data_IF_821643385893
#
_entry.id   IF_821643385893
#
_cell.length_a   1.000
_cell.length_b   1.000
_cell.length_c   1.000
_cell.angle_alpha   90.00
_cell.angle_beta   90.00
_cell.angle_gamma   90.00
#
_symmetry.space_group_name_H-M   'P 1'
#
loop_
_entity.id
_entity.type
_entity.pdbx_description
1 polymer ?
#
# COMPACT_ATOMS: atom_id res chain seq x y z
N UNK A 1 -23.93 -5.08 -16.98
CA UNK A 1 -23.57 -5.05 -15.50
C UNK A 1 -23.66 -4.10 -14.63
N UNK A 2 -24.35 -4.20 -13.25
CA UNK A 2 -23.91 -3.09 -12.52
C UNK A 2 -23.47 -3.77 -10.74
N UNK A 3 -22.62 -2.96 -10.62
CA UNK A 3 -22.02 -3.22 -9.24
C UNK A 3 -23.22 -2.80 -7.63
N UNK A 4 -23.17 -3.83 -7.41
CA UNK A 4 -24.46 -4.46 -6.01
C UNK A 4 -23.82 -3.82 -4.79
N UNK A 5 -23.91 -2.20 -4.84
CA UNK A 5 -23.67 -1.74 -3.52
C UNK A 5 -24.65 -1.91 -2.22
N UNK A 6 -24.61 -3.08 -1.73
CA UNK A 6 -25.48 -3.50 -0.61
C UNK A 6 -26.57 -2.72 0.08
N UNK A 7 -26.37 -1.13 -0.12
CA UNK A 7 -27.11 0.01 0.17
C UNK A 7 -26.24 0.48 1.70
N UNK A 8 -25.35 -0.22 2.06
CA UNK A 8 -24.80 -0.14 2.82
C UNK A 8 -23.42 0.30 2.15
N UNK A 9 -23.05 1.40 3.17
CA UNK A 9 -22.30 2.11 2.20
C UNK A 9 -21.10 1.34 2.31
N UNK A 10 -20.03 1.38 1.17
CA UNK A 10 -18.63 0.62 1.69
C UNK A 10 -17.87 1.43 3.20
N UNK A 11 -17.81 0.35 4.10
CA UNK A 11 -17.99 0.71 5.28
C UNK A 11 -16.28 -0.37 5.93
N UNK A 12 -15.29 0.41 5.71
CA UNK A 12 -13.89 -0.39 6.35
C UNK A 12 -14.61 -0.48 7.97
N UNK A 13 -14.38 -1.70 8.58
CA UNK A 13 -14.10 -2.24 10.15
C UNK A 13 -13.05 -1.34 10.54
N UNK A 14 -13.21 -0.73 12.11
CA UNK A 14 -12.58 -0.08 12.76
C UNK A 14 -11.26 -1.01 12.89
N UNK A 15 -10.03 -0.03 12.82
CA UNK A 15 -8.84 -0.85 13.28
C UNK A 15 -8.24 -0.09 14.28
N UNK A 16 -9.01 0.34 15.33
CA UNK A 16 -8.89 0.61 16.40
C UNK A 16 -8.85 -0.38 17.60
N UNK A 17 -7.56 -0.62 18.66
CA UNK A 17 -7.56 -1.62 19.80
C UNK A 17 -7.37 -2.72 18.78
N UNK A 18 -6.62 -2.82 17.83
CA UNK A 18 -6.48 -3.97 17.08
C UNK A 18 -4.70 -4.61 16.93
N UNK A 19 -4.15 -3.52 17.14
CA UNK A 19 -2.49 -3.60 17.11
C UNK A 19 -1.87 -3.62 18.42
N UNK A 20 -1.30 -4.21 18.65
CA UNK A 20 -0.06 -4.09 19.69
C UNK A 20 1.06 -3.37 19.88
N UNK A 21 1.52 -2.80 21.16
CA UNK A 21 2.53 -2.06 21.02
C UNK A 21 3.78 -2.49 20.06
N UNK A 22 4.37 -3.76 20.45
CA UNK A 22 5.47 -4.01 19.65
C UNK A 22 5.53 -4.38 18.26
N UNK A 23 4.11 -4.22 17.62
CA UNK A 23 3.79 -3.87 16.29
C UNK A 23 4.07 -2.53 15.63
N UNK A 24 3.58 -1.81 16.61
CA UNK A 24 3.74 -0.25 15.94
C UNK A 24 5.23 0.36 15.80
N UNK A 25 5.21 0.78 14.72
CA UNK A 25 6.45 1.54 14.38
C UNK A 25 6.50 2.48 13.71
N UNK A 26 7.78 3.43 14.26
CA UNK A 26 7.71 4.78 13.51
C UNK A 26 8.45 4.73 12.88
N UNK A 27 8.99 3.87 12.27
CA UNK A 27 10.75 4.15 10.77
C UNK A 27 9.67 4.51 9.96
N UNK A 28 8.67 5.08 9.77
CA UNK A 28 8.02 6.26 8.56
C UNK A 28 8.72 7.66 8.76
N UNK A 29 9.18 7.55 10.06
CA UNK A 29 9.87 9.03 10.44
C UNK A 29 11.39 9.46 9.78
N UNK A 30 12.09 8.14 9.37
CA UNK A 30 13.16 8.05 8.80
C UNK A 30 13.38 7.13 6.64
N UNK A 31 12.14 6.30 7.38
CA UNK A 31 12.22 5.54 5.39
C UNK A 31 10.39 5.80 5.02
N UNK A 32 10.74 6.60 4.02
CA UNK A 32 9.32 6.62 3.21
C UNK A 32 8.90 5.43 2.22
N UNK A 33 8.67 5.44 0.95
CA UNK A 33 8.77 4.05 0.16
C UNK A 33 9.86 3.65 -0.46
N UNK A 34 10.75 4.91 -0.79
CA UNK A 34 11.75 4.52 -1.26
C UNK A 34 12.26 4.38 -2.69
N UNK A 35 11.05 3.77 -3.60
CA UNK A 35 10.76 3.24 -4.56
C UNK A 35 12.24 2.39 -5.68
N UNK A 36 12.83 3.59 -5.78
CA UNK A 36 14.36 3.13 -6.33
C UNK A 36 14.88 1.81 -5.48
N UNK A 37 14.93 2.18 -4.33
CA UNK A 37 16.20 1.02 -3.26
C UNK A 37 14.72 0.28 -3.09
N UNK A 38 13.26 0.50 -2.71
CA UNK A 38 13.18 -0.93 -2.69
C UNK A 38 12.90 -1.58 -3.73
N UNK A 39 13.08 -1.54 -4.83
CA UNK A 39 13.17 -2.50 -6.32
C UNK A 39 14.41 -3.02 -6.55
N UNK A 40 15.34 -2.44 -6.01
CA UNK A 40 16.42 -2.58 -6.02
C UNK A 40 16.82 -3.60 -4.92
N UNK A 41 16.35 -3.77 -3.89
CA UNK A 41 16.33 -5.14 -3.00
C UNK A 41 15.57 -5.56 -2.94
N UNK A 42 14.30 -5.59 -3.66
CA UNK A 42 13.66 -6.96 -4.45
C UNK A 42 14.34 -7.41 -5.77
N UNK A 43 14.95 -6.95 -6.36
CA UNK A 43 15.87 -7.56 -7.35
C UNK A 43 16.88 -8.18 -6.53
N UNK A 44 17.74 -7.90 -5.62
CA UNK A 44 18.90 -8.35 -5.03
C UNK A 44 18.13 -9.51 -4.28
N UNK A 45 17.01 -9.55 -3.56
CA UNK A 45 16.53 -11.32 -2.95
C UNK A 45 15.74 -11.92 -4.02
N UNK A 46 15.50 -11.58 -5.35
CA UNK A 46 15.16 -12.21 -6.46
C UNK A 46 16.21 -12.97 -6.81
N UNK A 47 17.03 -12.54 -7.38
CA UNK A 47 18.35 -12.91 -7.70
C UNK A 47 19.13 -13.89 -6.58
N UNK A 48 19.49 -13.71 -5.39
CA UNK A 48 20.00 -14.66 -4.18
C UNK A 48 19.45 -15.53 -3.17
N UNK A 49 17.70 -15.29 -3.57
CA UNK A 49 16.55 -16.30 -2.59
C UNK A 49 17.41 -16.03 -1.22
N UNK A 50 18.16 -15.66 -0.95
CA UNK A 50 18.67 -15.48 0.96
C UNK A 50 19.15 -13.97 1.41
N UNK A 51 17.92 -13.55 2.67
CA UNK A 51 17.93 -12.36 3.48
C UNK A 51 19.84 -12.09 3.75
N UNK A 52 20.26 -13.20 4.02
CA UNK A 52 21.68 -13.03 4.81
C UNK A 52 22.81 -12.26 3.87
N UNK A 53 22.60 -12.82 2.12
CA UNK A 53 23.09 -12.79 0.95
C UNK A 53 22.98 -11.25 0.53
N UNK A 54 21.24 -10.69 0.35
CA UNK A 54 21.10 -10.33 0.33
C UNK A 54 21.49 -8.53 1.51
N UNK A 55 21.36 -8.56 2.46
CA UNK A 55 22.12 -7.79 3.87
C UNK A 55 23.54 -7.35 3.37
N UNK A 56 24.23 -8.69 3.37
CA UNK A 56 26.14 -8.36 3.26
C UNK A 56 25.83 -7.70 1.77
N UNK A 57 25.40 -8.09 0.95
CA UNK A 57 25.80 -6.83 -0.72
C UNK A 57 24.88 -5.98 -0.65
N UNK A 58 23.83 -5.45 -0.01
CA UNK A 58 23.33 -4.17 0.39
C UNK A 58 24.37 -3.03 1.00
N UNK A 59 24.63 -3.53 2.23
CA UNK A 59 26.04 -2.68 3.05
C UNK A 59 27.49 -2.77 2.68
N UNK A 60 28.26 -4.08 1.88
CA UNK A 60 29.18 -3.92 1.58
C UNK A 60 29.35 -3.37 -0.05
N UNK A 61 28.31 -3.43 -0.53
CA UNK A 61 28.19 -2.96 -2.04
C UNK A 61 27.44 -1.09 -1.52
N UNK A 62 27.03 -0.85 -0.94
CA UNK A 62 26.78 0.15 -0.66
C UNK A 62 25.91 0.47 -1.64
N UNK A 63 24.94 -0.36 -1.97
CA UNK A 63 23.78 -0.10 -2.63
C UNK A 63 22.95 0.80 -2.83
N UNK A 64 22.58 1.23 -1.72
CA UNK A 64 21.43 2.49 -1.25
C UNK A 64 22.43 3.82 -1.29
N UNK A 65 23.93 3.68 -1.94
CA UNK A 65 24.41 4.90 -1.75
C UNK A 65 24.82 5.91 -0.48
N UNK A 66 24.31 5.31 0.53
CA UNK A 66 24.49 6.11 2.21
C UNK A 66 26.18 6.33 2.41
N UNK A 67 25.71 7.28 2.84
CA UNK A 67 27.45 7.40 3.52
C UNK A 67 28.14 6.87 4.52
N UNK A 68 26.99 6.35 5.32
CA UNK A 68 27.26 5.68 6.36
C UNK A 68 26.91 3.88 6.54
N UNK A 69 27.88 3.11 7.30
CA UNK A 69 26.65 1.51 7.39
C UNK A 69 25.87 1.48 8.00
N UNK A 70 25.22 2.31 8.82
CA UNK A 70 24.40 2.58 10.04
C UNK A 70 23.36 3.47 9.63
N UNK A 71 23.41 4.28 8.58
CA UNK A 71 22.08 4.62 7.58
C UNK A 71 21.53 3.31 6.64
N UNK A 72 22.87 3.30 6.33
CA UNK A 72 22.38 1.44 5.16
C UNK A 72 21.59 0.78 5.64
N UNK A 73 21.75 0.54 6.28
CA UNK A 73 21.55 -0.90 7.75
C UNK A 73 19.91 -0.54 8.20
N UNK A 74 19.28 0.68 8.43
CA UNK A 74 18.52 1.62 9.05
C UNK A 74 17.68 1.24 7.85
N UNK A 75 18.20 1.74 6.06
CA UNK A 75 17.45 1.45 5.25
C UNK A 75 16.96 -0.19 5.07
N UNK A 76 17.97 -0.55 5.03
CA UNK A 76 17.70 -2.13 5.10
C UNK A 76 17.04 -2.79 5.90
N UNK A 77 17.14 -2.88 6.79
CA UNK A 77 15.76 -3.34 7.92
C UNK A 77 14.38 -2.85 7.90
N UNK A 78 14.26 -1.47 7.61
CA UNK A 78 12.83 -1.12 7.05
C UNK A 78 12.42 -1.52 5.85
N UNK A 79 12.76 -1.66 4.63
CA UNK A 79 12.11 -2.13 3.38
C UNK A 79 12.75 -3.21 3.29
N UNK A 80 13.05 -4.15 3.92
CA UNK A 80 13.41 -5.64 4.06
C UNK A 80 12.38 -6.48 5.13
N UNK A 81 11.62 -5.89 5.96
CA UNK A 81 10.84 -6.05 6.62
C UNK A 81 9.26 -6.08 6.09
N UNK A 82 8.98 -4.95 5.29
CA UNK A 82 7.76 -4.34 4.01
C UNK A 82 8.20 -5.73 3.07
N UNK A 83 9.00 -6.81 2.83
CA UNK A 83 9.14 -7.97 1.91
C UNK A 83 8.75 -8.95 2.78
N UNK A 84 9.52 -9.33 3.86
CA UNK A 84 9.28 -10.43 4.79
C UNK A 84 8.09 -10.57 5.67
N UNK A 85 7.42 -9.99 5.97
CA UNK A 85 5.79 -9.36 6.21
C UNK A 85 4.94 -9.83 5.70
N UNK A 86 4.22 -10.34 4.27
CA UNK A 86 3.61 -9.60 3.23
C UNK A 86 3.38 -11.46 3.46
N UNK A 87 2.03 -11.35 3.20
CA UNK A 87 1.56 -12.80 3.35
C UNK A 87 0.68 -13.04 1.64
N UNK A 88 -0.11 -13.61 1.29
CA UNK A 88 -0.50 -14.24 0.01
C UNK A 88 -1.15 -13.06 -0.38
N UNK A 89 -1.78 -12.18 0.10
CA UNK A 89 -2.45 -10.55 -0.31
C UNK A 89 -1.61 -9.53 -1.21
N UNK A 90 -0.36 -10.00 -1.58
CA UNK A 90 0.27 -9.33 -2.34
C UNK A 90 1.55 -10.41 -2.91
N UNK A 91 2.00 -9.61 -4.13
CA UNK A 91 2.77 -10.47 -5.17
C UNK A 91 3.92 -10.83 -4.17
N UNK A 92 4.41 -11.91 -4.50
CA UNK A 92 5.70 -12.62 -3.75
C UNK A 92 6.99 -11.70 -3.99
N UNK A 93 7.56 -11.59 -3.29
CA UNK A 93 8.99 -10.59 -3.23
C UNK A 93 9.90 -11.35 -4.36
N UNK A 94 9.54 -12.30 -4.84
CA UNK A 94 10.19 -13.01 -6.33
C UNK A 94 9.39 -12.17 -7.58
N UNK A 95 8.11 -12.52 -7.12
CA UNK A 95 7.62 -11.65 -8.34
C UNK A 95 7.46 -10.56 -8.68
N UNK A 96 8.02 -9.28 -7.46
CA UNK A 96 7.57 -7.77 -7.49
C UNK A 96 8.62 -7.17 -8.40
N UNK A 97 9.63 -7.38 -8.50
CA UNK A 97 10.77 -7.17 -9.69
C UNK A 97 9.88 -6.96 -11.22
N UNK A 98 8.85 -8.35 -11.20
CA UNK A 98 8.67 -8.16 -12.29
C UNK A 98 6.97 -7.55 -13.11
N UNK A 99 6.55 -7.16 -11.38
CA UNK A 99 5.36 -6.41 -11.61
C UNK A 99 5.70 -4.62 -11.31
N UNK A 100 7.11 -4.51 -11.13
CA UNK A 100 7.45 -3.07 -11.22
C UNK A 100 8.24 -2.80 -12.32
N UNK A 101 8.56 -3.63 -13.30
CA UNK A 101 9.04 -3.69 -15.01
C UNK A 101 7.49 -3.27 -15.50
N UNK A 102 6.40 -3.76 -15.52
CA UNK A 102 5.42 -3.61 -15.83
C UNK A 102 4.58 -1.85 -15.58
N UNK A 103 4.97 -1.49 -14.46
CA UNK A 103 4.69 -0.38 -14.09
C UNK A 103 5.02 0.51 -15.38
N UNK A 104 3.99 1.42 -15.66
CA UNK A 104 4.66 2.65 -16.72
C UNK A 104 4.93 4.24 -16.62
N UNK A 105 4.75 4.31 -14.94
CA UNK A 105 5.35 4.71 -14.23
C UNK A 105 6.41 4.98 -12.79
N UNK A 106 7.08 6.00 -12.27
CA UNK A 106 7.30 5.49 -11.04
C UNK A 106 6.50 6.05 -9.53
N UNK A 107 5.35 6.61 -10.07
CA UNK A 107 3.96 6.70 -9.59
C UNK A 107 3.39 5.07 -9.04
N UNK A 108 3.26 4.77 -10.29
CA UNK A 108 2.87 3.45 -10.53
C UNK A 108 3.19 2.43 -9.59
N UNK A 109 4.56 2.69 -9.45
CA UNK A 109 5.57 1.40 -8.81
C UNK A 109 5.85 2.19 -7.43
N UNK A 110 5.71 2.95 -7.06
CA UNK A 110 4.93 3.79 -6.01
C UNK A 110 3.94 3.24 -5.30
N UNK A 111 2.34 3.12 -5.63
CA UNK A 111 1.82 2.85 -6.18
C UNK A 111 1.54 1.22 -5.10
N UNK A 112 2.27 0.29 -6.34
CA UNK A 112 2.32 -1.17 -5.82
C UNK A 112 3.38 -0.96 -4.19
N UNK A 113 4.35 -0.55 -4.16
CA UNK A 113 5.11 -0.39 -2.90
C UNK A 113 4.29 -0.22 -1.69
N UNK A 114 3.33 0.65 -1.97
CA UNK A 114 2.75 1.04 -0.80
C UNK A 114 1.97 0.03 0.01
N UNK A 115 1.44 -0.51 -0.67
CA UNK A 115 0.78 -1.81 0.08
C UNK A 115 1.57 -2.47 0.77
N UNK A 116 2.79 -3.26 0.18
CA UNK A 116 3.89 -3.27 1.03
C UNK A 116 4.25 -2.72 2.40
N UNK A 117 3.84 -1.34 2.53
CA UNK A 117 4.09 -0.27 3.43
C UNK A 117 2.80 -0.31 4.04
N UNK A 118 1.88 -0.87 3.46
CA UNK A 118 0.35 -0.74 4.74
C UNK A 118 0.33 -2.47 5.40
N UNK A 119 1.30 -3.30 5.13
CA UNK A 119 0.78 -4.63 5.38
C UNK A 119 2.09 -4.47 6.78
N UNK A 120 3.25 -3.78 6.47
CA UNK A 120 4.53 -3.71 7.51
C UNK A 120 4.56 -3.11 8.53
N UNK A 121 3.46 -1.70 8.73
CA UNK A 121 3.00 -0.84 9.28
C UNK A 121 2.08 -0.37 10.02
N UNK A 122 1.39 -1.08 10.96
CA UNK A 122 0.18 -0.81 11.16
C UNK A 122 -0.09 0.57 11.73
N UNK A 123 0.43 1.50 12.25
CA UNK A 123 0.11 2.62 12.41
C UNK A 123 -0.39 3.46 10.80
N UNK A 124 0.48 3.12 9.89
CA UNK A 124 0.28 3.45 8.49
C UNK A 124 -1.31 2.80 7.80
N UNK A 125 -0.87 1.75 8.30
CA UNK A 125 -2.12 0.77 7.79
C UNK A 125 -3.74 1.90 8.66
N UNK A 126 -3.44 1.79 9.76
CA UNK A 126 -4.72 2.62 10.00
C UNK A 126 -4.98 3.95 9.74
N UNK A 127 -3.82 5.00 9.99
CA UNK A 127 -3.99 6.27 9.58
C UNK A 127 -4.42 6.29 7.96
N UNK A 128 -4.43 5.29 7.10
CA UNK A 128 -5.08 5.34 5.47
C UNK A 128 -6.45 4.41 5.35
N UNK A 129 -6.56 4.17 6.62
CA UNK A 129 -8.04 3.10 6.89
C UNK A 129 -9.16 4.88 7.29
N UNK A 130 -8.59 5.61 8.30
CA UNK A 130 -8.80 6.72 8.63
C UNK A 130 -9.88 7.90 7.96
N UNK A 131 -8.40 7.71 6.84
CA UNK A 131 -8.34 8.59 5.53
C UNK A 131 -9.43 8.11 4.72
N UNK A 132 -9.39 7.11 4.66
CA UNK A 132 -10.87 6.33 3.58
C UNK A 132 -11.66 6.55 3.78
N UNK A 133 -12.10 6.23 5.64
CA UNK A 133 -13.41 6.71 5.86
C UNK A 133 -13.58 7.94 6.12
N UNK A 134 -13.10 9.10 6.33
CA UNK A 134 -13.32 10.14 6.14
C UNK A 134 -13.62 10.88 4.45
N UNK A 135 -12.47 10.43 3.32
CA UNK A 135 -12.93 10.12 2.18
C UNK A 135 -14.70 9.61 1.68
N UNK A 136 -14.76 8.82 2.13
CA UNK A 136 -16.18 8.11 1.88
C UNK A 136 -17.44 8.60 3.00
N UNK A 137 -17.13 9.18 3.79
CA UNK A 137 -17.88 10.60 4.68
C UNK A 137 -18.26 11.83 4.22
N UNK A 138 -17.18 12.31 3.31
CA UNK A 138 -16.77 13.60 3.33
C UNK A 138 -16.20 13.85 2.03
N UNK A 139 -16.09 12.93 0.85
CA UNK A 139 -15.69 13.32 -0.57
C UNK A 139 -14.10 13.44 -0.29
N UNK A 140 -13.54 14.39 -1.21
CA UNK A 140 -12.42 14.63 -1.55
C UNK A 140 -11.63 15.61 -0.55
N UNK A 141 -12.89 16.51 0.13
CA UNK A 141 -12.72 17.41 1.22
C UNK A 141 -11.80 16.44 2.56
N UNK A 142 -12.78 15.32 2.89
CA UNK A 142 -12.06 14.14 3.68
C UNK A 142 -10.23 13.93 3.69
N UNK A 143 -9.95 14.14 2.74
CA UNK A 143 -8.60 14.03 2.03
C UNK A 143 -7.80 15.24 3.55
N UNK A 144 -7.81 15.86 4.33
CA UNK A 144 -7.16 16.80 4.92
C UNK A 144 -5.57 16.08 5.51
N UNK A 145 -4.58 16.33 5.17
CA UNK A 145 -3.11 16.23 5.66
C UNK A 145 -2.51 17.34 6.45
N UNK A 146 -3.18 18.43 6.70
CA UNK A 146 -2.82 19.29 7.99
C UNK A 146 -2.64 18.53 9.01
N UNK A 147 -1.09 19.14 10.09
CA UNK A 147 -0.96 18.69 10.85
C UNK A 147 -1.77 18.50 12.12
N UNK A 148 -2.33 19.03 12.47
CA UNK A 148 -3.82 18.96 13.50
C UNK A 148 -4.72 18.06 13.17
N UNK A 149 -4.91 18.09 12.20
CA UNK A 149 -5.55 16.49 11.26
C UNK A 149 -4.94 14.86 11.31
N UNK A 150 -3.80 14.61 11.22
CA UNK A 150 -2.83 13.73 11.52
C UNK A 150 -2.14 13.12 13.19
N UNK A 151 -2.69 14.82 13.72
CA UNK A 151 -2.38 14.59 15.22
C UNK A 151 -3.81 13.90 16.00
N UNK A 152 -4.96 14.49 15.52
CA UNK A 152 -6.11 14.10 15.86
C UNK A 152 -6.17 12.71 15.36
N UNK A 153 -6.19 12.17 13.98
CA UNK A 153 -6.24 10.88 14.02
C UNK A 153 -5.19 9.90 14.94
N UNK A 154 -4.31 10.70 14.94
CA UNK A 154 -3.31 9.39 16.00
C UNK A 154 -3.57 9.22 17.50
N UNK A 155 -4.42 10.71 17.96
CA UNK A 155 -4.81 10.59 19.47
C UNK A 155 -5.63 9.44 19.63
N UNK A 156 -6.60 9.92 18.57
CA UNK A 156 -7.88 8.65 18.52
C UNK A 156 -7.61 7.07 18.22
N UNK A 157 -5.97 7.03 18.17
CA UNK A 157 -5.82 5.51 18.18
C UNK A 157 -5.28 5.20 19.73
N UNK A 158 -6.03 3.77 19.82
CA UNK A 158 -5.71 2.59 21.13
C UNK A 158 -4.96 1.53 20.43
N UNK A 159 -4.20 1.06 21.15
CA UNK A 159 -3.59 -0.24 21.32
C UNK A 159 -4.57 -1.45 21.58
N UNK A 160 -4.42 -2.65 21.60
CA UNK A 160 -5.47 -3.56 22.01
C UNK A 160 -5.18 -3.87 23.21
N UNK A 161 -4.55 -3.53 24.47
CA UNK A 161 -4.19 -3.16 25.70
C UNK A 161 -5.55 -2.56 25.73
N UNK A 162 -5.99 -1.16 24.94
CA UNK A 162 -6.77 0.18 25.21
C UNK A 162 -6.12 0.77 25.74
N UNK A 163 -4.70 1.15 25.85
CA UNK A 163 -4.05 2.04 26.14
C UNK A 163 -3.79 3.57 24.77
N UNK A 164 -3.43 4.41 24.79
CA UNK A 164 -3.31 5.59 23.93
C UNK A 164 -2.53 5.38 23.12
N UNK A 165 -1.90 6.11 22.00
CA UNK A 165 -1.26 6.29 21.59
C UNK A 165 0.15 7.59 22.34
N UNK A 166 0.94 7.33 22.60
CA UNK A 166 2.08 8.03 23.65
C UNK A 166 3.30 8.55 23.13
N UNK A 167 3.10 8.46 21.57
CA UNK A 167 4.65 9.56 21.23
C UNK A 167 5.13 11.09 21.30
N UNK A 168 6.26 11.07 22.01
CA UNK A 168 6.42 12.57 21.70
C UNK A 168 5.99 13.20 20.52
N UNK A 169 5.39 14.84 20.54
CA UNK A 169 4.75 15.70 19.38
C UNK A 169 6.06 15.82 18.23
N UNK A 170 7.58 16.03 18.60
CA UNK A 170 8.09 16.06 17.54
C UNK A 170 8.76 15.13 16.61
N UNK A 171 8.17 13.63 17.30
CA UNK A 171 8.18 12.34 16.57
C UNK A 171 6.81 12.16 15.95
N UNK A 172 5.82 12.48 16.39
CA UNK A 172 4.90 12.67 15.83
C UNK A 172 4.73 13.46 14.64
N UNK A 173 5.19 14.61 15.00
CA UNK A 173 5.47 15.97 13.41
C UNK A 173 5.87 14.65 12.42
N UNK A 174 7.18 14.46 12.49
CA UNK A 174 8.26 14.19 11.43
C UNK A 174 7.06 12.52 10.64
N UNK A 175 6.20 12.13 11.82
CA UNK A 175 5.55 10.48 11.20
C UNK A 175 5.24 11.16 10.32
N UNK A 176 4.01 12.67 10.47
CA UNK A 176 3.20 12.88 9.61
C UNK A 176 3.85 13.47 8.28
N UNK A 177 4.96 14.46 8.76
CA UNK A 177 6.01 14.56 7.61
C UNK A 177 6.55 13.39 6.52
N UNK A 178 6.27 11.73 6.98
CA UNK A 178 6.47 10.65 6.13
C UNK A 178 5.24 10.30 5.77
N UNK A 179 4.08 10.78 6.32
CA UNK A 179 3.48 10.43 5.97
C UNK A 179 2.91 10.96 4.38
N UNK A 180 3.00 12.40 4.40
CA UNK A 180 2.83 13.46 3.55
C UNK A 180 3.72 13.15 2.21
N UNK A 181 5.02 12.76 2.86
CA UNK A 181 5.90 12.00 1.60
C UNK A 181 5.48 10.87 0.99
N UNK A 182 5.05 9.89 1.46
CA UNK A 182 4.09 8.62 0.96
C UNK A 182 3.22 9.69 -0.38
N UNK A 183 2.08 9.69 0.32
CA UNK A 183 1.09 10.54 -0.34
C UNK A 183 1.40 11.35 -1.60
N UNK A 184 2.68 11.89 -1.54
CA UNK A 184 2.89 12.89 -2.86
C UNK A 184 3.50 11.59 -3.78
N UNK A 185 4.19 10.65 -2.92
CA UNK A 185 4.64 9.31 -3.94
C UNK A 185 3.45 8.87 -5.09
N UNK A 186 2.38 8.38 -4.03
CA UNK A 186 1.29 7.93 -4.37
C UNK A 186 -0.16 8.66 -5.24
N UNK A 187 0.46 10.07 -5.59
CA UNK A 187 -1.04 11.07 -6.03
C UNK A 187 -1.28 11.85 -5.49
N UNK A 188 -2.10 10.97 -4.06
CA UNK A 188 -2.77 11.59 -3.38
C UNK A 188 -2.83 13.23 -2.88
N UNK A 189 -1.19 14.06 -2.91
CA UNK A 189 -0.88 15.29 -2.76
C UNK A 189 0.16 15.49 -3.88
N UNK A 190 -0.34 16.51 -4.58
CA UNK A 190 0.93 16.87 -5.80
C UNK A 190 1.19 17.35 -5.57
N UNK A 191 1.49 18.34 -4.68
CA UNK A 191 2.79 19.23 -4.28
C UNK A 191 3.22 19.02 -3.29
N UNK A 192 4.81 19.63 -2.87
CA UNK A 192 5.29 19.58 -1.51
C UNK A 192 4.63 20.74 -0.35
N UNK A 193 3.53 21.66 -1.03
CA UNK A 193 3.02 22.69 0.44
C UNK A 193 1.71 21.96 0.18
N UNK A 194 0.89 21.42 -0.80
CA UNK A 194 0.18 20.90 -0.59
C UNK A 194 -0.61 19.71 0.71
N UNK A 195 -1.75 20.11 1.06
CA UNK A 195 -1.94 19.36 2.23
C UNK A 195 -3.64 19.13 1.89
N UNK A 196 -4.07 19.58 0.72
CA UNK A 196 -5.66 18.81 0.54
C UNK A 196 -4.92 17.89 -0.09
N UNK A 197 -5.66 16.46 -0.34
CA UNK A 197 -5.55 15.70 -0.72
C UNK A 197 -5.95 15.26 -2.46
N UNK A 198 -6.22 14.61 -3.24
CA UNK A 198 -6.61 14.37 -4.43
C UNK A 198 -7.29 13.04 -4.56
N UNK A 199 -8.18 12.52 -5.32
CA UNK A 199 -8.28 11.55 -5.80
C UNK A 199 -6.81 10.80 -6.54
N UNK A 200 -6.20 10.11 -6.41
CA UNK A 200 -5.19 9.69 -7.38
C UNK A 200 -5.20 8.81 -8.42
N UNK A 201 -4.29 8.74 -9.74
CA UNK A 201 -4.81 8.31 -11.11
C UNK A 201 -4.30 7.18 -10.77
N UNK A 202 -4.74 5.98 -11.57
CA UNK A 202 -4.20 4.59 -11.43
C UNK A 202 -3.88 3.68 -12.90
N UNK A 203 -2.56 3.41 -12.92
CA UNK A 203 -2.35 2.68 -14.18
C UNK A 203 -2.72 1.45 -14.13
N UNK A 204 -2.83 0.60 -14.88
CA UNK A 204 -2.88 -0.58 -15.46
C UNK A 204 -2.23 -1.50 -14.04
N UNK A 205 -1.49 -1.62 -13.43
CA UNK A 205 -0.51 -2.47 -12.72
C UNK A 205 -0.98 -1.88 -11.00
N UNK A 206 -0.59 -1.45 -10.88
CA UNK A 206 -1.37 -1.07 -9.59
C UNK A 206 -2.93 -1.49 -9.35
N UNK A 207 -3.81 -0.92 -10.57
CA UNK A 207 -5.06 -1.78 -10.34
C UNK A 207 -4.97 -3.11 -10.55
N UNK A 208 -4.61 -3.70 -10.95
CA UNK A 208 -4.35 -5.17 -11.14
C UNK A 208 -4.21 -5.80 -9.53
N UNK A 209 -2.86 -4.76 -8.67
CA UNK A 209 -2.47 -5.10 -7.66
C UNK A 209 -3.83 -5.03 -6.47
N UNK A 210 -3.90 -3.57 -6.84
CA UNK A 210 -4.84 -3.47 -5.36
C UNK A 210 -6.43 -4.46 -5.78
N UNK A 211 -6.85 -4.54 -6.75
CA UNK A 211 -7.77 -5.74 -7.27
C UNK A 211 -7.57 -7.20 -7.00
N UNK A 212 -6.25 -7.78 -6.96
CA UNK A 212 -6.06 -8.91 -6.22
C UNK A 212 -6.08 -8.66 -4.97
N UNK A 213 -5.13 -7.49 -4.24
CA UNK A 213 -5.27 -7.73 -2.42
C UNK A 213 -6.80 -7.87 -2.22
N UNK A 214 -7.60 -7.29 -2.67
CA UNK A 214 -9.26 -6.86 -2.61
C UNK A 214 -9.57 -8.61 -2.88
N UNK A 215 -9.09 -9.07 -3.66
CA UNK A 215 -9.67 -10.69 -3.93
C UNK A 215 -9.08 -11.57 -2.48
N UNK A 216 -7.67 -11.75 -2.60
CA UNK A 216 -7.10 -12.35 -1.66
C UNK A 216 -8.22 -11.86 0.24
N UNK A 217 -8.10 -10.55 0.37
CA UNK A 217 -8.50 -10.36 1.25
C UNK A 217 -10.38 -10.90 1.54
N UNK A 218 -10.83 -10.75 1.06
CA UNK A 218 -12.44 -10.93 0.88
C UNK A 218 -12.75 -12.12 -0.54
N UNK A 219 -12.04 -12.92 -1.12
CA UNK A 219 -12.79 -13.74 -1.98
C UNK A 219 -14.07 -13.00 -2.59
N UNK A 220 -15.06 -13.80 -3.21
CA UNK A 220 -15.85 -13.14 -3.80
C UNK A 220 -16.61 -12.58 -3.58
N UNK A 221 -16.59 -11.88 -2.47
CA UNK A 221 -17.21 -10.43 -1.99
C UNK A 221 -16.47 -9.37 -1.73
N UNK A 222 -14.85 -9.29 -2.63
CA UNK A 222 -14.10 -8.10 -2.56
C UNK A 222 -14.85 -7.24 -3.78
N UNK A 223 -15.83 -6.92 -4.61
CA UNK A 223 -16.38 -6.07 -5.35
C UNK A 223 -17.17 -5.26 -4.09
N UNK A 224 -17.76 -6.08 -3.00
CA UNK A 224 -18.88 -4.91 -2.34
C UNK A 224 -17.85 -4.20 -1.29
N UNK A 225 -16.49 -4.66 -1.16
CA UNK A 225 -15.62 -4.60 -0.13
C UNK A 225 -14.30 -3.86 -0.70
N UNK A 226 -13.93 -3.77 -1.80
CA UNK A 226 -12.59 -2.85 -2.52
C UNK A 226 -11.51 -2.98 -1.79
N UNK A 227 -11.20 -3.34 -0.83
CA UNK A 227 -10.50 -2.54 -0.05
C UNK A 227 -9.08 -1.85 -0.49
N UNK A 228 -8.62 -2.78 -1.59
CA UNK A 228 -7.28 -2.43 -2.31
C UNK A 228 -7.24 -1.10 -2.90
N UNK A 229 -8.60 -1.03 -3.70
CA UNK A 229 -9.16 0.52 -4.29
C UNK A 229 -9.53 1.22 -3.58
N UNK A 230 -10.21 1.24 -2.55
CA UNK A 230 -9.98 2.15 -0.82
C UNK A 230 -9.12 2.83 -0.37
N UNK A 231 -7.63 1.72 -0.34
CA UNK A 231 -6.39 1.91 0.00
C UNK A 231 -5.81 3.18 -0.93
N UNK A 232 -6.01 2.67 -2.39
CA UNK A 232 -5.78 3.68 -3.29
C UNK A 232 -6.40 4.98 -3.31
N UNK A 233 -7.49 5.23 -2.22
CA UNK A 233 -7.62 6.12 -2.07
C UNK A 233 -9.47 6.44 -3.90
N UNK A 234 -9.50 5.10 -4.27
CA UNK A 234 -10.66 5.50 -5.24
C UNK A 234 -12.01 4.95 -4.61
N UNK A 235 -13.02 6.35 -4.32
CA UNK A 235 -14.07 6.10 -4.21
C UNK A 235 -14.96 5.58 -5.08
N UNK A 236 -16.08 5.48 -4.66
CA UNK A 236 -17.61 4.47 -4.94
C UNK A 236 -17.91 4.78 -6.40
N UNK A 237 -17.83 6.14 -6.90
CA UNK A 237 -17.94 6.88 -8.22
C UNK A 237 -16.94 6.44 -8.96
N UNK A 238 -15.88 5.64 -8.87
CA UNK A 238 -15.22 5.17 -9.75
C UNK A 238 -15.39 4.24 -10.08
N UNK A 239 -15.76 2.92 -9.20
CA UNK A 239 -15.51 1.46 -9.10
C UNK A 239 -15.90 0.86 -10.38
N UNK A 240 -17.30 1.49 -10.91
CA UNK A 240 -17.92 0.87 -12.18
C UNK A 240 -16.57 0.75 -13.49
N UNK A 241 -16.20 1.83 -13.41
CA UNK A 241 -15.16 2.52 -14.26
C UNK A 241 -13.65 1.17 -14.01
N UNK A 242 -13.28 0.98 -13.08
CA UNK A 242 -12.31 0.43 -12.39
C UNK A 242 -12.13 -1.60 -12.40
N UNK A 243 -13.76 -1.72 -12.52
CA UNK A 243 -14.55 -3.18 -13.18
C UNK A 243 -13.61 -3.30 -14.17
N UNK A 244 -14.62 -2.32 -15.36
CA UNK A 244 -14.44 -2.42 -16.13
C UNK A 244 -13.11 -2.90 -17.47
N UNK A 245 -12.35 -1.50 -16.51
CA UNK A 245 -10.78 -1.94 -16.88
C UNK A 245 -10.02 -3.46 -16.55
N UNK A 246 -10.30 -3.60 -14.97
CA UNK A 246 -9.95 -5.15 -14.70
C UNK A 246 -10.11 -6.21 -15.60
N UNK A 247 -11.86 -6.04 -16.28
CA UNK A 247 -12.58 -7.11 -16.92
C UNK A 247 -11.81 -6.86 -18.51
N UNK A 248 -10.88 -6.11 -19.15
CA UNK A 248 -10.63 -6.08 -19.76
C UNK A 248 -9.16 -6.86 -19.80
N UNK A 249 -8.74 -7.08 -18.83
CA UNK A 249 -6.96 -7.58 -18.35
C UNK A 249 -7.68 -9.43 -18.46
N UNK A 250 -6.23 -9.64 -19.43
CA UNK A 250 -6.65 -11.34 -19.67
C UNK A 250 -5.79 -12.13 -18.58
N UNK A 251 -5.99 -11.43 -17.07
CA UNK A 251 -5.42 -12.10 -16.07
C UNK A 251 -6.53 -12.36 -15.24
N UNK A 252 -7.90 -11.44 -15.90
CA UNK A 252 -9.36 -11.68 -15.18
C UNK A 252 -10.46 -12.17 -16.28
N UNK A 253 -11.12 -12.63 -15.02
CA UNK A 253 -12.80 -13.17 -15.94
C UNK A 253 -13.94 -12.28 -15.15
N UNK A 254 -14.54 -11.86 -16.11
CA UNK A 254 -15.87 -11.30 -15.96
C UNK A 254 -17.21 -12.36 -15.95
N UNK A 255 -17.55 -12.63 -15.06
CA UNK A 255 -19.12 -13.13 -15.32
C UNK A 255 -20.13 -12.57 -14.76
N UNK A 256 -21.48 -12.70 -15.23
CA UNK A 256 -22.56 -12.53 -15.09
C UNK A 256 -23.50 -13.24 -14.33
N UNK A 257 -23.73 -13.39 -13.12
CA UNK A 257 -25.01 -14.43 -12.63
C UNK A 257 -25.93 -13.37 -12.28
N UNK A 258 -27.52 -13.61 -12.47
CA UNK A 258 -28.65 -12.97 -12.18
C UNK A 258 -28.27 -11.34 -12.37
N UNK A 259 -27.26 -10.60 -13.01
CA UNK A 259 -27.18 -9.95 -13.42
C UNK A 259 -26.08 -8.94 -12.60
N UNK A 260 -25.03 -9.70 -12.17
CA UNK A 260 -24.64 -9.38 -10.86
C UNK A 260 -22.86 -9.23 -11.93
N UNK A 261 -22.22 -8.71 -11.54
CA UNK A 261 -20.96 -8.87 -12.15
C UNK A 261 -20.06 -9.64 -11.03
N UNK A 262 -19.73 -10.28 -11.39
CA UNK A 262 -18.74 -10.91 -10.65
C UNK A 262 -17.10 -11.01 -11.46
N UNK A 263 -15.96 -10.41 -10.72
CA UNK A 263 -14.49 -10.85 -11.48
C UNK A 263 -14.20 -11.45 -10.34
N UNK A 264 -12.54 -12.15 -10.55
CA UNK A 264 -12.09 -13.25 -10.19
C UNK A 264 -10.67 -13.35 -11.09
N UNK A 265 -9.36 -13.51 -10.76
CA UNK A 265 -8.64 -13.94 -11.61
C UNK A 265 -8.33 -15.31 -12.29
N UNK A 266 -7.98 -15.59 -13.43
CA UNK A 266 -8.37 -16.47 -14.28
C UNK A 266 -7.49 -17.71 -13.52
N UNK A 267 -5.77 -17.64 -13.17
CA UNK A 267 -5.65 -18.94 -12.61
C UNK A 267 -4.83 -18.22 -10.85
N UNK A 268 -3.66 -18.18 -10.43
CA UNK A 268 -3.69 -17.58 -9.18
C UNK A 268 -3.26 -16.21 -9.06
N UNK A 269 -3.95 -15.31 -8.46
CA UNK A 269 -3.93 -14.03 -8.01
C UNK A 269 -3.04 -13.07 -8.89
N UNK A 270 -1.45 -13.52 -9.23
CA UNK A 270 -0.68 -12.59 -9.34
C UNK A 270 0.04 -13.70 -10.03
N UNK A 271 -0.33 -14.74 -11.13
CA UNK A 271 0.39 -15.61 -11.70
C UNK A 271 0.78 -15.23 -13.38
N UNK A 272 -0.53 -13.36 -13.37
CA UNK A 272 0.07 -12.66 -14.53
C UNK A 272 1.50 -12.46 -14.72
N UNK A 273 2.60 -12.19 -13.64
CA UNK A 273 3.64 -11.84 -13.01
C UNK A 273 4.81 -12.71 -12.98
N UNK A 274 5.49 -13.42 -13.82
CA UNK A 274 6.62 -14.34 -13.63
C UNK A 274 7.52 -14.50 -12.67
N UNK A 275 8.21 -14.94 -11.63
CA UNK A 275 9.40 -14.91 -10.95
C UNK A 275 10.35 -14.14 -11.73
N UNK A 276 10.91 -13.50 -11.21
CA UNK A 276 12.31 -13.04 -11.60
C UNK A 276 13.49 -13.24 -11.82
N UNK A 277 13.96 -13.10 -13.17
CA UNK A 277 14.84 -13.72 -13.30
C UNK A 277 16.57 -13.00 -14.11
N UNK A 278 16.18 -11.47 -13.90
CA UNK A 278 16.76 -10.68 -14.47
C UNK A 278 18.58 -10.56 -14.31
N UNK A 279 19.51 -10.17 -14.44
CA UNK A 279 20.69 -9.72 -13.85
C UNK A 279 20.44 -8.46 -13.12
N UNK A 280 21.54 -7.88 -12.80
CA UNK A 280 21.43 -6.59 -11.08
C UNK A 280 22.26 -6.04 -12.26
#
# INVERSE_FOLDING_TARGET
>A
MTLRTDGRGASLSSLDSTFSHDEVSMTLTRCGLLVDRAETLAQLYAKHRDWTVVEEKWIDERVDQRSTRGSSKGIYRALSSRFKTVGSELPSIVQLPSVLDQCETVRDKAQVLYFYLLEDDPLVQYAAHRYVDRLLKSGVDGLNFDQETIERLLNEFHYDDGSEFSYAESTTRRWGEGLRSVMREIDVLDTQQTLQGQIPNLGPTPLLVASGYSWETHGDDWLSQPTGWLYLFQPDQYWDSLAERVSDDSSWEASGIHGELKLQPIDDTYSWADPWEGEI
#
